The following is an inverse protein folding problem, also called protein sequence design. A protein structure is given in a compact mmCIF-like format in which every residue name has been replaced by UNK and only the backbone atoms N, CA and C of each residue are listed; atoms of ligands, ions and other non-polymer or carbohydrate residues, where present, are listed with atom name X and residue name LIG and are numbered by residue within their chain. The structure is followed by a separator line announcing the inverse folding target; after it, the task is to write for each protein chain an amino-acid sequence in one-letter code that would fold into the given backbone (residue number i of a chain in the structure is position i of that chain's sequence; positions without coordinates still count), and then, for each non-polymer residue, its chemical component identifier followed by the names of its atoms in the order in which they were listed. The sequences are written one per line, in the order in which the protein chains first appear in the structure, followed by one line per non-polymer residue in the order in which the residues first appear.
data_IF_147497737559
#
_entry.id   IF_147497737559
#
_cell.length_a   1.000
_cell.length_b   1.000
_cell.length_c   1.000
_cell.angle_alpha   90.00
_cell.angle_beta   90.00
_cell.angle_gamma   90.00
#
_symmetry.space_group_name_H-M   'P 1'
#
loop_
_entity.id
_entity.type
_entity.pdbx_description
1 polymer ?
#
# COMPACT_ATOMS: atom_id res chain seq x y z
N UNK A 1 2.14 15.39 13.08
CA UNK A 1 1.58 14.32 13.70
C UNK A 1 0.17 13.75 13.20
N UNK A 2 0.37 12.32 12.72
CA UNK A 2 -0.87 11.76 12.33
C UNK A 2 -1.08 10.30 13.39
N UNK A 3 -1.96 9.57 13.43
CA UNK A 3 -2.50 8.31 13.86
C UNK A 3 -2.26 7.25 12.73
N UNK A 4 -1.57 6.65 12.63
CA UNK A 4 -1.65 5.89 11.09
C UNK A 4 -1.28 4.45 12.04
N UNK A 5 -2.99 3.95 10.96
CA UNK A 5 -3.34 2.13 11.15
C UNK A 5 -2.48 1.97 9.65
N UNK A 6 -2.11 0.82 10.18
CA UNK A 6 -1.01 -0.19 8.85
C UNK A 6 -1.79 -1.26 8.88
N UNK A 7 -2.19 -1.79 8.32
CA UNK A 7 -3.26 -3.21 8.03
C UNK A 7 -2.21 -4.23 7.02
N UNK A 8 -1.98 -4.92 7.83
CA UNK A 8 -0.84 -6.17 7.23
C UNK A 8 0.76 -5.45 7.63
N UNK A 9 0.77 -4.89 8.57
CA UNK A 9 1.84 -3.69 9.17
C UNK A 9 3.08 -5.03 9.66
N UNK A 10 2.88 -6.04 9.37
CA UNK A 10 4.39 -6.92 9.96
C UNK A 10 4.56 -7.40 8.29
N UNK A 11 3.91 -7.50 7.24
CA UNK A 11 4.88 -7.92 6.26
C UNK A 11 5.19 -7.05 5.51
N UNK A 12 6.15 -7.47 4.54
CA UNK A 12 7.36 -6.88 4.10
C UNK A 12 7.71 -5.35 3.50
N UNK A 13 6.17 -4.88 2.64
CA UNK A 13 5.66 -3.26 2.87
C UNK A 13 4.97 -2.62 4.21
N UNK A 14 4.80 -3.19 4.91
CA UNK A 14 3.75 -2.73 5.65
C UNK A 14 4.86 -2.37 7.18
N UNK A 15 5.76 -3.34 7.17
CA UNK A 15 6.65 -3.07 8.22
C UNK A 15 7.61 -2.05 8.24
N UNK A 16 8.07 -1.63 6.79
CA UNK A 16 8.73 -0.34 6.32
C UNK A 16 7.93 0.96 6.62
N UNK A 17 6.95 0.61 5.94
CA UNK A 17 5.94 2.15 6.52
C UNK A 17 5.58 2.14 8.03
N UNK A 18 5.33 1.04 8.84
CA UNK A 18 5.57 0.77 10.27
C UNK A 18 6.79 1.67 10.65
N UNK A 19 8.01 1.32 10.78
CA UNK A 19 9.39 1.86 10.98
C UNK A 19 9.36 3.59 10.58
N UNK A 20 9.45 3.80 9.23
CA UNK A 20 9.58 4.82 8.60
C UNK A 20 8.42 5.86 9.31
N UNK A 21 7.06 5.64 9.65
CA UNK A 21 6.20 6.28 10.12
C UNK A 21 6.61 6.39 12.16
N UNK A 22 7.00 6.02 13.00
CA UNK A 22 7.44 5.57 14.11
C UNK A 22 8.52 6.17 13.94
N UNK A 23 9.90 6.62 12.87
CA UNK A 23 10.98 7.50 12.78
C UNK A 23 10.90 8.64 12.74
N UNK A 24 9.70 9.08 12.25
CA UNK A 24 9.44 10.25 11.99
C UNK A 24 8.12 11.22 13.32
N UNK A 25 8.09 10.63 13.83
CA UNK A 25 7.06 10.74 15.66
C UNK A 25 5.62 10.96 15.39
N UNK A 26 5.19 9.34 14.00
CA UNK A 26 4.00 9.40 14.38
C UNK A 26 3.13 8.32 15.29
N UNK A 27 1.94 8.64 15.55
CA UNK A 27 1.06 7.48 16.54
C UNK A 27 1.28 6.54 15.35
N UNK A 28 1.55 4.76 15.82
CA UNK A 28 1.44 4.12 14.51
C UNK A 28 1.30 2.72 15.12
N UNK A 29 -0.10 2.26 14.87
CA UNK A 29 -1.37 1.31 15.15
C UNK A 29 -0.48 0.08 13.50
N UNK A 30 0.28 -1.07 14.18
CA UNK A 30 0.34 -2.25 12.98
C UNK A 30 -0.57 -3.11 13.47
N UNK A 31 -1.08 -3.20 12.59
CA UNK A 31 -2.15 -4.76 12.42
C UNK A 31 -1.93 -5.72 11.69
N UNK A 32 -1.98 -7.04 12.22
CA UNK A 32 -1.82 -8.25 11.51
C UNK A 32 -2.33 -9.41 12.53
N UNK A 33 -2.58 -10.65 11.83
CA UNK A 33 -3.60 -11.67 12.32
C UNK A 33 -2.74 -12.20 13.64
N UNK A 34 -1.33 -12.53 13.41
CA UNK A 34 -0.81 -12.64 14.33
C UNK A 34 0.20 -11.40 14.90
N UNK A 35 0.37 -11.18 16.20
CA UNK A 35 1.62 -10.01 16.56
C UNK A 35 3.28 -10.49 16.83
N UNK A 36 4.15 -9.81 16.17
CA UNK A 36 5.05 -10.75 16.06
C UNK A 36 5.97 -10.69 17.46
N UNK A 37 7.22 -11.56 17.42
CA UNK A 37 8.05 -11.44 18.79
C UNK A 37 8.49 -10.41 18.52
N UNK A 38 9.23 -10.04 17.62
CA UNK A 38 10.12 -8.63 17.07
C UNK A 38 9.11 -7.78 16.34
N UNK A 39 9.70 -7.08 16.74
CA UNK A 39 8.17 -5.42 17.06
C UNK A 39 9.24 -3.88 16.46
N UNK A 40 8.64 -3.31 15.35
CA UNK A 40 9.50 -1.58 15.67
C UNK A 40 8.87 -1.64 17.06
N UNK A 41 10.07 -0.88 17.81
CA UNK A 41 9.47 0.40 18.82
C UNK A 41 8.81 1.50 18.71
N UNK A 42 8.31 1.58 19.42
CA UNK A 42 7.23 3.00 19.55
C UNK A 42 5.84 2.56 18.52
N UNK A 43 5.87 1.43 17.97
CA UNK A 43 4.52 1.19 17.39
C UNK A 43 3.77 0.23 18.52
N UNK A 44 2.33 0.40 18.70
CA UNK A 44 1.44 -0.01 18.95
C UNK A 44 1.16 -1.38 17.97
N UNK A 45 1.14 -2.90 18.50
CA UNK A 45 0.40 -3.99 17.80
C UNK A 45 -0.66 -4.40 18.36
N UNK A 46 -1.61 -4.95 17.29
CA UNK A 46 -2.91 -5.27 17.50
C UNK A 46 -3.06 -6.50 16.99
N UNK A 47 -3.94 -7.60 17.14
CA UNK A 47 -4.52 -8.68 16.08
C UNK A 47 -5.73 -7.75 15.69
N UNK A 48 -5.94 -8.32 14.04
CA UNK A 48 -6.94 -7.94 14.04
C UNK A 48 -6.57 -8.63 12.21
N UNK A 49 -7.57 -8.97 11.35
CA UNK A 49 -7.98 -9.09 10.03
C UNK A 49 -8.42 -8.60 9.40
N UNK A 50 -8.31 -8.31 8.07
CA UNK A 50 -9.14 -7.38 6.60
C UNK A 50 -10.13 -8.12 6.65
N UNK A 51 -9.94 -9.16 7.09
CA UNK A 51 -11.36 -10.55 6.82
C UNK A 51 -12.55 -10.26 7.66
N UNK A 52 -12.39 -9.47 8.46
CA UNK A 52 -13.14 -8.59 9.59
C UNK A 52 -13.13 -7.25 9.98
N UNK A 53 -13.66 -6.45 8.89
CA UNK A 53 -13.23 -4.92 8.56
C UNK A 53 -14.25 -4.87 9.74
N UNK A 54 -15.52 -5.04 9.99
CA UNK A 54 -16.05 -4.47 11.07
C UNK A 54 -15.52 -4.18 12.61
N UNK A 55 -14.80 -5.50 13.05
CA UNK A 55 -14.09 -5.68 14.10
C UNK A 55 -12.83 -4.81 14.37
N UNK A 56 -11.88 -4.60 13.13
CA UNK A 56 -10.88 -3.65 12.72
C UNK A 56 -11.33 -2.66 13.31
N UNK A 57 -12.64 -1.83 12.39
CA UNK A 57 -13.00 -0.32 12.28
C UNK A 57 -13.07 -0.02 13.95
N UNK A 58 -13.53 -1.13 14.59
CA UNK A 58 -13.90 -0.61 16.09
C UNK A 58 -12.59 -0.39 16.75
N UNK A 59 -11.34 -1.03 16.42
CA UNK A 59 -10.56 -1.01 17.37
C UNK A 59 -9.58 0.45 16.67
N UNK A 60 -9.64 1.19 15.16
CA UNK A 60 -8.92 1.75 14.70
C UNK A 60 -9.42 3.10 15.09
N UNK A 61 -9.97 3.44 16.01
CA UNK A 61 -11.07 4.46 16.62
C UNK A 61 -9.84 5.61 17.21
N UNK A 62 -10.47 6.75 16.00
CA UNK A 62 -9.59 7.87 16.16
C UNK A 62 -8.36 8.20 15.18
N UNK A 63 -7.85 7.21 14.27
CA UNK A 63 -6.96 7.81 13.47
C UNK A 63 -7.48 8.42 12.42
N UNK A 64 -6.31 8.93 11.71
CA UNK A 64 -5.98 9.77 10.12
C UNK A 64 -6.10 9.35 9.16
N UNK A 65 -5.33 8.23 9.14
CA UNK A 65 -4.93 7.30 7.96
C UNK A 65 -4.88 6.23 8.24
N UNK A 66 -5.32 5.33 7.62
CA UNK A 66 -5.29 3.51 7.14
C UNK A 66 -4.60 3.36 6.16
N UNK A 67 -3.84 2.67 6.06
CA UNK A 67 -2.65 2.24 5.03
C UNK A 67 -3.03 0.80 4.76
N UNK A 68 -3.77 -0.04 4.02
CA UNK A 68 -3.53 -1.22 4.18
C UNK A 68 -2.36 -1.82 2.30
N UNK A 69 -1.52 -3.03 3.37
CA UNK A 69 -0.64 -3.48 2.45
C UNK A 69 -0.67 -5.06 2.37
N UNK A 70 -2.05 -5.38 2.42
CA UNK A 70 -2.01 -7.28 2.23
C UNK A 70 -2.43 -7.31 0.62
N UNK A 71 -1.69 -7.70 0.31
CA UNK A 71 -1.29 -8.49 -0.84
C UNK A 71 -2.26 -9.55 -1.03
N UNK A 72 -2.88 -9.85 -2.46
CA UNK A 72 -4.13 -10.93 -2.71
C UNK A 72 -3.82 -12.20 -3.08
N UNK A 73 -2.77 -13.07 -2.20
CA UNK A 73 -2.13 -14.33 -2.78
C UNK A 73 -2.55 -15.06 -1.35
N UNK A 74 -2.03 -16.29 -1.63
CA UNK A 74 -2.33 -17.57 -1.07
C UNK A 74 -3.93 -17.28 0.01
N UNK A 75 -4.35 -17.36 1.26
CA UNK A 75 -5.47 -17.12 2.17
C UNK A 75 -6.01 -16.32 1.61
N UNK A 76 -5.44 -15.00 1.18
CA UNK A 76 -6.13 -13.61 0.83
C UNK A 76 -6.46 -13.55 -0.67
N UNK A 77 -6.00 -14.18 -1.56
CA UNK A 77 -6.72 -13.92 -3.12
C UNK A 77 -8.19 -14.58 -3.08
N UNK A 78 -8.84 -13.44 -3.85
CA UNK A 78 -10.03 -13.20 -4.31
C UNK A 78 -10.70 -12.73 -2.57
N UNK A 79 -10.03 -12.22 -1.75
CA UNK A 79 -10.38 -11.56 -0.55
C UNK A 79 -10.16 -10.42 -0.25
N UNK A 80 -9.40 -9.70 -0.76
CA UNK A 80 -8.60 -8.23 -0.16
C UNK A 80 -9.76 -7.10 -1.15
N UNK A 81 -10.21 -7.58 -2.43
CA UNK A 81 -11.28 -6.57 -3.26
C UNK A 81 -12.36 -6.47 -2.26
N UNK A 82 -13.26 -7.29 -2.14
CA UNK A 82 -14.29 -7.18 -1.28
C UNK A 82 -14.15 -6.70 0.00
N UNK A 83 -13.41 -7.36 0.47
CA UNK A 83 -13.08 -6.70 1.97
C UNK A 83 -12.35 -5.10 2.12
N UNK A 84 -11.53 -4.71 1.06
CA UNK A 84 -11.35 -3.33 1.51
C UNK A 84 -12.46 -2.72 0.58
N UNK A 85 -13.28 -2.90 -0.16
CA UNK A 85 -14.39 -1.82 -0.44
C UNK A 85 -15.36 -2.10 0.89
N UNK A 86 -15.88 -3.08 1.75
CA UNK A 86 -16.10 -2.96 3.00
C UNK A 86 -15.49 -2.05 4.15
N UNK A 87 -14.32 -2.05 4.22
CA UNK A 87 -13.57 -1.57 5.21
C UNK A 87 -13.43 -0.08 4.85
N UNK A 88 -13.52 0.09 3.47
CA UNK A 88 -14.23 1.98 3.33
C UNK A 88 -15.22 2.25 3.64
N UNK A 89 -16.30 1.50 3.16
CA UNK A 89 -17.62 1.85 3.50
C UNK A 89 -17.80 2.00 4.90
N UNK A 90 -16.96 1.03 6.17
CA UNK A 90 -17.41 1.26 7.55
C UNK A 90 -16.76 2.34 8.09
N UNK A 91 -15.51 2.58 7.94
CA UNK A 91 -14.85 4.23 7.86
C UNK A 91 -15.51 5.15 8.01
N UNK A 92 -14.80 6.40 9.22
CA UNK A 92 -15.62 7.35 9.09
C UNK A 92 -14.69 8.25 7.81
N UNK A 93 -15.80 8.52 6.77
CA UNK A 93 -14.97 9.84 5.88
C UNK A 93 -13.67 10.64 5.95
N UNK A 94 -13.49 10.97 7.27
CA UNK A 94 -12.51 12.42 7.66
C UNK A 94 -11.33 10.92 7.96
N UNK A 95 -11.17 9.72 7.81
CA UNK A 95 -10.47 8.91 7.67
C UNK A 95 -9.52 8.61 5.82
N UNK A 96 -8.12 9.03 6.03
CA UNK A 96 -7.38 9.11 4.44
C UNK A 96 -7.25 7.39 4.43
N UNK A 97 -7.30 7.35 3.07
CA UNK A 97 -7.49 5.68 2.92
C UNK A 97 -5.69 5.16 1.87
N UNK A 98 -4.77 5.06 2.70
CA UNK A 98 -3.69 4.31 1.56
C UNK A 98 -3.94 3.09 1.54
N UNK A 99 -3.57 2.87 -0.35
CA UNK A 99 -3.61 0.96 -0.49
C UNK A 99 -2.28 1.38 -0.91
N UNK A 100 -1.65 0.14 -0.77
CA UNK A 100 -0.38 -0.58 -1.41
C UNK A 100 -0.36 -1.24 -2.55
N UNK A 101 -0.59 -0.99 -3.75
CA UNK A 101 -1.05 -2.41 -5.18
C UNK A 101 0.45 -2.69 -5.26
N UNK A 102 0.25 -2.94 -6.55
CA UNK A 102 1.61 -3.87 -7.04
C UNK A 102 2.01 -3.20 -8.79
N UNK A 103 2.93 -3.33 -9.48
CA UNK A 103 3.28 -2.86 -10.60
C UNK A 103 2.70 -2.95 -11.48
N UNK A 104 1.47 -4.07 -12.12
CA UNK A 104 0.85 -4.48 -12.52
C UNK A 104 -0.30 -3.62 -12.89
N UNK A 105 -0.83 -2.62 -12.24
CA UNK A 105 -1.69 -1.56 -12.45
C UNK A 105 -0.89 -0.43 -13.14
N UNK A 106 0.46 -0.13 -13.48
CA UNK A 106 0.79 1.09 -13.71
C UNK A 106 1.12 0.70 -15.31
N UNK A 107 1.24 2.28 -16.13
CA UNK A 107 1.34 1.89 -17.19
C UNK A 107 2.62 1.64 -17.58
N UNK A 108 2.63 1.07 -18.82
CA UNK A 108 4.50 0.89 -19.59
C UNK A 108 4.95 2.43 -19.77
N UNK A 109 3.92 2.95 -20.41
CA UNK A 109 4.57 4.07 -20.65
C UNK A 109 3.21 5.31 -20.62
N UNK A 110 3.13 6.58 -20.93
CA UNK A 110 1.84 7.67 -21.23
C UNK A 110 0.71 7.29 -22.00
N UNK A 111 -0.55 7.36 -21.16
CA UNK A 111 -1.23 6.39 -22.49
C UNK A 111 -1.01 5.16 -22.82
N UNK A 112 -0.54 4.35 -22.43
CA UNK A 112 0.10 3.04 -22.86
C UNK A 112 -0.48 1.74 -22.11
N UNK A 113 -0.55 0.72 -22.72
CA UNK A 113 -1.17 -0.62 -21.76
C UNK A 113 -0.80 -0.21 -19.98
N UNK A 114 -1.18 -1.51 -19.67
CA UNK A 114 -0.66 -1.70 -18.15
C UNK A 114 0.35 -2.73 -18.14
N UNK A 115 1.40 -2.79 -17.12
CA UNK A 115 2.27 -3.60 -16.81
C UNK A 115 1.83 -5.14 -16.96
N UNK A 116 0.38 -5.36 -16.28
CA UNK A 116 -0.22 -6.77 -16.08
C UNK A 116 -0.80 -7.42 -17.76
N UNK A 117 -0.93 -6.38 -18.85
CA UNK A 117 -1.42 -6.73 -20.13
C UNK A 117 0.15 -7.14 -20.89
N UNK A 118 0.73 -6.88 -20.80
CA UNK A 118 2.48 -7.14 -21.28
C UNK A 118 2.72 -8.60 -21.28
N UNK A 119 2.92 -8.83 -22.71
CA UNK A 119 3.28 -10.51 -22.98
C UNK A 119 4.01 -11.26 -22.34
N UNK A 120 5.19 -10.25 -21.71
CA UNK A 120 6.16 -10.52 -20.32
C UNK A 120 5.50 -10.45 -18.98
N UNK A 121 4.60 -9.86 -19.03
CA UNK A 121 4.26 -10.53 -17.54
C UNK A 121 3.85 -11.82 -16.75
N UNK A 122 4.12 -11.94 -15.67
CA UNK A 122 4.22 -14.16 -15.29
C UNK A 122 2.72 -14.14 -15.37
N UNK A 123 2.33 -15.58 -15.64
CA UNK A 123 0.67 -15.34 -15.63
C UNK A 123 0.57 -15.76 -13.95
N UNK A 124 1.60 -16.16 -13.66
CA UNK A 124 1.38 -16.69 -12.28
C UNK A 124 0.72 -15.36 -10.64
N UNK A 125 1.63 -14.40 -11.45
CA UNK A 125 1.00 -12.84 -10.52
C UNK A 125 0.02 -12.46 -11.04
N UNK A 126 -0.75 -13.08 -12.37
CA UNK A 126 -2.25 -12.22 -12.73
C UNK A 126 -2.94 -12.14 -11.61
N UNK A 127 -3.05 -13.21 -11.30
CA UNK A 127 -4.52 -13.17 -10.42
C UNK A 127 -4.14 -12.31 -9.32
N UNK A 128 -3.22 -12.14 -8.64
CA UNK A 128 -3.03 -11.20 -7.62
C UNK A 128 -3.03 -9.74 -8.02
N UNK A 129 -2.20 -9.56 -9.16
CA UNK A 129 -2.29 -8.25 -9.85
C UNK A 129 -3.80 -7.56 -10.40
N UNK A 130 -4.65 -8.14 -11.41
CA UNK A 130 -5.86 -7.97 -11.50
C UNK A 130 -6.60 -7.87 -10.26
N UNK A 131 -6.59 -8.42 -9.00
CA UNK A 131 -7.49 -8.10 -7.48
C UNK A 131 -7.24 -6.72 -7.30
N UNK A 132 -5.73 -6.69 -7.29
CA UNK A 132 -4.95 -5.05 -6.84
C UNK A 132 -5.73 -3.89 -7.49
N UNK A 133 -5.68 -4.39 -8.95
CA UNK A 133 -6.02 -3.50 -9.84
C UNK A 133 -7.29 -3.09 -9.73
N UNK A 134 -8.52 -4.09 -9.67
CA UNK A 134 -9.80 -3.79 -9.19
C UNK A 134 -10.10 -3.15 -7.75
N UNK A 135 -9.30 -3.41 -6.86
CA UNK A 135 -9.32 -2.45 -5.75
C UNK A 135 -9.34 -1.44 -5.93
N UNK A 136 -8.07 -0.95 -6.69
CA UNK A 136 -8.31 0.93 -7.41
C UNK A 136 -9.19 1.10 -8.19
N UNK A 137 -9.91 -0.08 -9.42
CA UNK A 137 -10.90 0.72 -9.87
C UNK A 137 -12.47 0.80 -8.62
N UNK A 138 -12.55 0.39 -7.76
CA UNK A 138 -13.03 0.44 -6.89
C UNK A 138 -12.92 1.70 -6.37
N UNK A 139 -11.77 2.08 -5.79
CA UNK A 139 -11.83 3.53 -5.08
C UNK A 139 -11.65 4.58 -6.15
N UNK A 140 -11.42 4.16 -7.19
CA UNK A 140 -12.08 5.25 -8.48
C UNK A 140 -13.30 5.61 -8.66
N UNK A 141 -14.12 4.47 -8.80
CA UNK A 141 -15.72 4.43 -9.11
C UNK A 141 -17.03 4.98 -7.45
N UNK A 142 -15.76 4.68 -6.29
CA UNK A 142 -16.67 5.20 -5.59
C UNK A 142 -16.56 6.62 -4.93
N UNK A 143 -17.90 6.98 -4.37
CA UNK A 143 -17.70 8.32 -3.79
C UNK A 143 -18.24 8.32 -2.48
N UNK A 144 -18.07 7.52 -1.93
CA UNK A 144 -17.88 7.55 -0.22
C UNK A 144 -17.37 8.45 0.32
N UNK A 145 -17.10 10.03 0.02
CA UNK A 145 -16.35 11.08 0.52
C UNK A 145 -14.84 10.88 0.98
N UNK A 146 -14.46 9.83 1.21
CA UNK A 146 -12.85 9.51 1.65
C UNK A 146 -12.05 10.43 0.52
N UNK A 147 -10.71 11.00 1.23
CA UNK A 147 -9.58 11.03 0.84
C UNK A 147 -9.18 9.57 0.31
N UNK A 148 -8.25 9.35 -0.74
CA UNK A 148 -7.24 8.42 -1.14
C UNK A 148 -6.29 8.54 -1.75
N UNK A 149 -5.53 7.33 -1.07
CA UNK A 149 -3.75 7.40 -2.46
C UNK A 149 -3.93 5.61 -2.54
N UNK A 150 -3.25 5.58 -3.71
CA UNK A 150 -2.51 4.66 -4.30
C UNK A 150 -1.60 4.11 -4.91
N UNK A 151 -0.57 3.30 -4.04
CA UNK A 151 0.71 3.19 -4.83
C UNK A 151 1.32 2.08 -5.62
N UNK A 152 1.68 2.50 -6.43
CA UNK A 152 2.11 1.19 -7.33
C UNK A 152 3.56 1.52 -7.47
N UNK A 153 3.97 0.29 -6.16
CA UNK A 153 5.98 -0.15 -5.91
C UNK A 153 5.60 -0.89 -7.35
N UNK A 154 7.72 -0.33 -7.65
CA UNK A 154 8.57 -0.96 -9.10
C UNK A 154 8.06 -2.29 -9.08
N UNK A 155 8.61 -2.83 -10.10
CA UNK A 155 8.07 -4.32 -10.00
C UNK A 155 9.22 -4.99 -9.47
N UNK A 156 10.46 -4.67 -9.10
CA UNK A 156 11.57 -5.05 -8.81
C UNK A 156 11.30 -5.12 -7.31
N UNK A 157 9.86 -4.42 -6.63
CA UNK A 157 9.49 -4.27 -5.73
C UNK A 157 9.31 -5.80 -4.25
N UNK A 158 10.18 -6.32 -3.44
CA UNK A 158 9.42 -7.29 -2.56
C UNK A 158 10.69 -7.78 -1.47
N UNK A 159 10.52 -8.97 -0.73
CA UNK A 159 10.88 -9.25 0.42
C UNK A 159 12.25 -9.89 -0.34
N UNK A 160 12.54 -10.68 -1.19
CA UNK A 160 13.27 -11.06 -2.24
C UNK A 160 14.61 -10.24 -2.57
N UNK A 161 14.17 -9.18 -2.78
CA UNK A 161 14.73 -7.94 -3.12
C UNK A 161 14.76 -6.33 -2.15
N UNK A 162 15.38 -6.98 -0.84
CA UNK A 162 14.85 -6.14 -0.26
C UNK A 162 15.86 -4.09 0.00
N UNK A 163 16.66 -4.75 -0.55
CA UNK A 163 17.37 -3.21 -0.38
C UNK A 163 17.80 -2.29 1.05
N UNK A 164 18.57 -1.08 0.58
CA UNK A 164 18.57 -0.26 1.69
C UNK A 164 17.87 1.37 1.48
N UNK A 165 17.94 1.69 2.14
CA UNK A 165 17.27 2.90 2.53
C UNK A 165 18.28 4.20 1.84
N UNK A 166 17.64 4.62 1.15
CA UNK A 166 18.27 5.62 0.67
C UNK A 166 17.68 7.08 0.91
N UNK A 167 17.01 7.20 1.41
CA UNK A 167 15.80 8.27 1.33
C UNK A 167 15.41 9.21 0.17
N UNK A 168 15.62 8.67 -1.12
CA UNK A 168 15.00 9.34 -2.21
C UNK A 168 14.16 7.74 -2.65
N UNK A 169 13.73 8.45 -4.09
CA UNK A 169 12.47 8.19 -4.66
C UNK A 169 12.06 8.81 -5.96
N UNK A 170 11.73 7.86 -7.34
CA UNK A 170 11.00 8.73 -8.25
C UNK A 170 9.34 8.67 -8.16
N UNK A 171 8.69 9.63 -8.12
CA UNK A 171 7.39 9.95 -8.36
C UNK A 171 6.97 9.51 -10.01
N UNK A 172 6.51 8.68 -10.41
CA UNK A 172 6.26 8.38 -12.11
C UNK A 172 4.25 8.53 -12.14
N UNK A 173 4.02 9.22 -11.54
CA UNK A 173 2.73 9.39 -11.71
C UNK A 173 1.91 7.83 -12.42
N UNK A 174 0.73 7.79 -13.79
CA UNK A 174 0.60 6.42 -13.65
C UNK A 174 1.87 5.63 -14.50
N UNK A 175 2.92 6.06 -14.85
CA UNK A 175 3.98 5.21 -15.56
C UNK A 175 5.20 4.62 -14.31
N UNK A 176 5.24 3.30 -14.82
CA UNK A 176 6.01 2.36 -13.77
C UNK A 176 7.78 3.44 -14.22
N UNK A 177 7.99 3.56 -13.08
CA UNK A 177 9.45 3.86 -13.05
C UNK A 177 10.48 2.67 -13.42
N UNK A 178 11.20 3.41 -14.32
CA UNK A 178 12.45 2.57 -14.24
C UNK A 178 13.72 3.33 -14.52
N UNK A 179 14.88 2.79 -14.16
CA UNK A 179 16.25 3.55 -14.48
C UNK A 179 16.54 3.53 -15.81
N UNK A 180 17.79 3.90 -16.28
CA UNK A 180 18.36 4.39 -17.40
C UNK A 180 18.27 2.90 -18.33
N UNK A 181 18.64 1.30 -17.27
CA UNK A 181 18.59 0.60 -18.04
C UNK A 181 17.30 -0.46 -18.18
N UNK A 182 16.24 -0.37 -17.98
CA UNK A 182 14.98 -0.32 -18.21
C UNK A 182 14.52 -1.03 -16.62
N UNK A 183 15.39 -0.89 -15.51
CA UNK A 183 14.90 -2.07 -14.52
C UNK A 183 13.96 -1.32 -13.61
N UNK A 184 12.98 -1.80 -13.17
CA UNK A 184 12.19 -1.14 -12.04
C UNK A 184 12.33 -1.29 -10.89
N UNK A 185 12.97 -0.62 -9.83
CA UNK A 185 13.58 -1.01 -8.51
C UNK A 185 12.82 -0.29 -7.49
N UNK A 186 12.30 -0.19 -6.46
CA UNK A 186 12.74 0.71 -5.34
C UNK A 186 12.47 -0.48 -3.85
N UNK A 187 13.47 0.09 -2.78
CA UNK A 187 13.72 -0.69 -2.00
C UNK A 187 12.53 -0.70 -0.51
N UNK A 188 12.23 -1.77 0.33
CA UNK A 188 11.33 -1.81 1.33
C UNK A 188 11.20 -0.50 1.69
N UNK A 189 12.74 0.43 2.91
CA UNK A 189 12.75 0.93 3.23
C UNK A 189 12.11 2.83 2.74
N UNK A 190 12.38 2.49 1.21
CA UNK A 190 12.24 3.70 0.11
C UNK A 190 10.88 4.26 -0.17
N UNK A 191 9.97 2.68 -0.47
CA UNK A 191 8.77 2.36 -0.04
C UNK A 191 7.96 3.29 1.45
N UNK A 192 8.37 2.89 2.40
CA UNK A 192 8.24 3.64 3.44
C UNK A 192 8.22 4.88 3.84
N UNK A 193 9.30 5.37 3.09
CA UNK A 193 9.58 7.03 2.81
C UNK A 193 8.69 7.93 1.76
N UNK A 194 8.19 7.07 0.82
CA UNK A 194 7.26 7.27 -0.22
C UNK A 194 5.81 7.80 0.39
N UNK A 195 5.73 6.76 0.99
CA UNK A 195 4.14 6.67 1.94
C UNK A 195 4.13 7.62 2.72
N UNK A 196 4.93 7.81 3.72
CA UNK A 196 5.14 8.72 5.00
C UNK A 196 5.08 10.17 4.60
N UNK A 197 5.74 10.43 3.22
CA UNK A 197 6.00 11.89 2.87
C UNK A 197 4.86 12.01 2.09
N UNK A 198 3.70 11.21 1.47
CA UNK A 198 2.70 11.07 0.45
C UNK A 198 1.83 11.38 1.99
N UNK A 199 1.52 11.05 3.47
CA UNK A 199 0.88 11.18 4.22
C UNK A 199 0.97 12.68 5.00
N UNK A 200 2.08 12.82 5.32
CA UNK A 200 2.35 14.06 5.61
C UNK A 200 2.43 15.79 4.81
N UNK A 201 2.43 14.73 3.80
CA UNK A 201 2.27 15.94 2.40
C UNK A 201 1.99 15.53 1.26
N UNK A 202 0.12 15.47 1.31
CA UNK A 202 -0.45 14.99 0.04
C UNK A 202 -0.28 15.84 -0.94
N UNK A 203 -0.53 14.82 -2.10
CA UNK A 203 -0.01 15.26 -3.48
C UNK A 203 -1.03 14.65 -4.56
N UNK A 204 -1.35 13.29 -3.92
CA UNK A 204 -2.51 12.55 -4.87
C UNK A 204 -3.77 12.45 -3.87
N UNK A 205 -4.60 13.41 -3.99
CA UNK A 205 -6.38 13.19 -3.57
C UNK A 205 -6.90 12.36 -4.75
N UNK A 206 -7.24 11.25 -4.06
CA UNK A 206 -8.22 10.12 -4.93
C UNK A 206 -7.69 10.19 -6.36
N UNK A 207 -6.18 9.36 -6.21
CA UNK A 207 -5.30 9.74 -7.10
C UNK A 207 -4.05 8.18 -7.03
N UNK A 208 -3.91 7.51 -7.83
CA UNK A 208 -2.87 6.52 -8.15
C UNK A 208 -1.42 7.23 -8.37
N UNK A 209 -0.08 6.92 -8.04
CA UNK A 209 1.09 7.24 -8.63
C UNK A 209 1.56 6.08 -8.39
N UNK A 210 3.08 5.95 -8.85
CA UNK A 210 4.20 4.53 -9.16
C UNK A 210 5.28 5.35 -8.25
N UNK A 211 6.23 4.04 -7.80
CA UNK A 211 7.36 4.72 -6.72
C UNK A 211 8.76 4.20 -7.10
N UNK A 212 9.35 3.87 -7.50
CA UNK A 212 11.16 3.70 -8.01
C UNK A 212 12.31 4.38 -7.82
N UNK A 213 12.73 3.83 -7.87
CA UNK A 213 14.43 4.78 -8.57
C UNK A 213 14.54 5.21 -10.24
#
# INVERSE_FOLDING_TARGET
MARIAVIGGTGYAGRNIVAEAVDRGHTVVSVARTVPAERVEGATYIEGTLLDSPSLVAELQGVDVVVVTVPARGDMEGSVRPNVAELVASLPESVRMGVIGGAGGSQVSEGGPRVVDQPSFTEEFKPEALEAIGVLEDLQANDHGHDWFYVHPAGGFGAWNPGERTGSYRDGGDVVVTDADGESYISGPDLGVAVVDEIENPKHSRERFTVGY
#
